data_IF_383278115066
#
_entry.id   IF_383278115066
#
_cell.length_a   1.000
_cell.length_b   1.000
_cell.length_c   1.000
_cell.angle_alpha   90.00
_cell.angle_beta   90.00
_cell.angle_gamma   90.00
#
_symmetry.space_group_name_H-M   'P 1'
#
loop_
_entity.id
_entity.type
_entity.pdbx_description
1 polymer ?
#
# COMPACT_ATOMS: atom_id res chain seq x y z
N UNK A 1 -7.50 1.96 -27.49
CA UNK A 1 -6.32 1.14 -27.37
C UNK A 1 -5.66 1.92 -26.33
N UNK A 2 -4.85 2.84 -26.29
CA UNK A 2 -3.94 3.06 -25.32
C UNK A 2 -4.32 3.32 -23.76
N UNK A 3 -5.76 3.81 -23.82
CA UNK A 3 -6.56 3.72 -22.18
C UNK A 3 -6.43 2.64 -21.38
N UNK A 4 -6.41 1.30 -22.67
CA UNK A 4 -6.34 0.24 -21.92
C UNK A 4 -4.89 -0.41 -21.70
N UNK A 5 -4.05 -0.39 -22.58
CA UNK A 5 -3.08 -0.90 -21.92
C UNK A 5 -2.06 0.25 -20.71
N UNK A 6 -2.44 1.08 -20.51
CA UNK A 6 -2.45 2.29 -19.24
C UNK A 6 -2.95 1.33 -18.47
N UNK A 7 -4.08 0.74 -18.17
CA UNK A 7 -4.90 0.06 -17.15
C UNK A 7 -4.45 -1.22 -16.73
N UNK A 8 -3.76 -1.61 -17.55
CA UNK A 8 -2.86 -3.24 -17.64
C UNK A 8 -1.95 -2.89 -16.96
N UNK A 9 -0.71 -2.09 -17.50
CA UNK A 9 0.03 -1.44 -17.01
C UNK A 9 0.09 -1.18 -15.10
N UNK A 10 -0.97 0.14 -15.19
CA UNK A 10 -0.86 0.45 -13.69
C UNK A 10 -1.41 -0.51 -12.85
N UNK A 11 -2.13 -1.66 -13.29
CA UNK A 11 -3.15 -2.96 -12.66
C UNK A 11 -1.54 -3.36 -11.99
N UNK A 12 -1.08 -4.31 -13.42
CA UNK A 12 -0.19 -5.13 -12.92
C UNK A 12 0.88 -4.19 -11.67
N UNK A 13 1.84 -3.14 -12.39
CA UNK A 13 2.43 -2.47 -11.14
C UNK A 13 1.84 -2.44 -9.88
N UNK A 14 0.55 -1.75 -9.83
CA UNK A 14 0.07 -1.48 -7.93
C UNK A 14 0.22 -2.67 -7.64
N UNK A 15 -0.43 -4.29 -8.19
CA UNK A 15 -0.18 -5.35 -7.97
C UNK A 15 1.00 -6.33 -7.35
N UNK A 16 2.06 -5.99 -8.54
CA UNK A 16 3.27 -6.47 -7.84
C UNK A 16 4.34 -5.42 -6.85
N UNK A 17 3.96 -4.30 -6.60
CA UNK A 17 4.29 -3.60 -5.83
C UNK A 17 4.00 -3.32 -4.01
N UNK A 18 2.50 -4.08 -3.77
CA UNK A 18 1.65 -4.51 -2.79
C UNK A 18 2.24 -5.91 -2.31
N UNK A 19 2.45 -6.98 -3.65
CA UNK A 19 2.63 -8.27 -3.44
C UNK A 19 4.06 -8.20 -3.06
N UNK A 20 4.97 -7.31 -3.22
CA UNK A 20 6.74 -7.37 -3.25
C UNK A 20 6.51 -6.69 -1.88
N UNK A 21 6.13 -5.46 -1.18
CA UNK A 21 6.06 -4.92 0.43
C UNK A 21 5.84 -6.18 1.27
N UNK A 22 4.47 -6.47 0.86
CA UNK A 22 4.00 -7.32 1.95
C UNK A 22 4.76 -8.60 2.01
N UNK A 23 5.13 -9.35 1.17
CA UNK A 23 5.79 -10.28 0.80
C UNK A 23 7.39 -10.07 1.73
N UNK A 24 8.03 -8.89 1.64
CA UNK A 24 8.87 -8.26 2.40
C UNK A 24 8.81 -8.04 4.05
N UNK A 25 7.68 -7.94 4.12
CA UNK A 25 6.88 -7.66 6.36
C UNK A 25 7.16 -9.17 6.27
N UNK A 26 6.20 -9.74 5.23
CA UNK A 26 6.14 -11.54 6.13
C UNK A 26 7.16 -12.25 6.20
N UNK A 27 8.64 -11.62 5.25
CA UNK A 27 10.26 -12.63 5.75
C UNK A 27 10.55 -12.23 6.83
N UNK A 28 10.43 -10.79 7.21
CA UNK A 28 10.52 -10.28 8.39
C UNK A 28 10.04 -9.68 9.13
N UNK A 29 8.77 -10.38 10.39
CA UNK A 29 7.79 -9.24 10.87
C UNK A 29 8.06 -9.06 12.13
N UNK A 30 9.11 -9.21 12.79
CA UNK A 30 10.11 -8.83 13.92
C UNK A 30 10.34 -7.23 13.55
N UNK A 31 11.30 -7.14 12.32
CA UNK A 31 11.56 -5.93 11.37
C UNK A 31 10.88 -5.09 11.38
N UNK A 32 9.39 -5.10 10.67
CA UNK A 32 8.62 -4.99 10.44
C UNK A 32 7.58 -4.11 11.73
N UNK A 33 7.44 -4.80 12.66
CA UNK A 33 6.89 -4.16 13.92
C UNK A 33 8.29 -3.40 14.57
N UNK A 34 9.20 -3.33 14.76
CA UNK A 34 10.07 -2.11 15.30
C UNK A 34 9.61 -0.71 14.17
N UNK A 35 9.54 -1.30 12.82
CA UNK A 35 8.99 0.33 11.76
C UNK A 35 8.02 1.01 11.97
N UNK A 36 7.04 0.19 12.62
CA UNK A 36 5.68 0.21 13.49
C UNK A 36 6.22 1.61 14.80
N UNK A 37 6.83 0.39 15.23
CA UNK A 37 7.33 0.77 16.98
C UNK A 37 7.92 2.71 16.32
N UNK A 38 8.60 2.45 15.77
CA UNK A 38 9.79 3.47 15.06
C UNK A 38 8.80 5.21 14.87
N UNK A 39 7.04 4.62 14.94
CA UNK A 39 6.43 5.83 14.42
C UNK A 39 6.02 6.53 15.74
N UNK A 40 6.02 5.63 17.07
CA UNK A 40 5.90 6.09 18.37
C UNK A 40 4.35 6.31 18.61
N UNK A 41 3.43 6.33 17.41
CA UNK A 41 2.28 6.74 17.44
C UNK A 41 1.34 5.33 18.34
N UNK A 42 1.89 4.23 18.18
CA UNK A 42 1.09 3.11 18.53
C UNK A 42 1.93 2.49 19.77
N UNK A 43 0.95 1.77 20.87
CA UNK A 43 1.42 0.96 21.77
C UNK A 43 1.84 -0.56 20.91
N UNK A 44 3.12 -1.37 21.71
CA UNK A 44 3.10 -2.69 21.60
C UNK A 44 2.29 -3.37 20.90
N UNK A 45 0.92 -3.91 21.84
CA UNK A 45 0.16 -4.42 20.80
C UNK A 45 -0.58 -4.12 19.78
N UNK A 46 -0.71 -2.94 19.38
CA UNK A 46 -0.72 -2.35 18.22
C UNK A 46 -0.64 -2.71 17.41
N UNK A 47 0.90 -2.57 17.60
CA UNK A 47 2.09 -2.44 16.59
C UNK A 47 2.36 -4.51 15.98
N UNK A 48 2.00 -4.89 17.22
CA UNK A 48 2.17 -6.71 16.71
C UNK A 48 0.54 -6.94 15.99
N UNK A 49 0.06 -6.78 16.62
CA UNK A 49 -1.66 -7.09 15.77
C UNK A 49 -1.07 -6.17 14.36
N UNK A 50 -0.74 -5.26 13.84
CA UNK A 50 -0.27 -4.71 12.57
C UNK A 50 0.64 -5.33 11.40
N UNK A 51 1.87 -5.39 12.41
CA UNK A 51 2.71 -6.54 11.89
C UNK A 51 2.43 -7.72 11.63
N UNK A 52 1.60 -8.58 11.91
CA UNK A 52 1.15 -9.65 11.88
C UNK A 52 -0.02 -9.75 11.10
N UNK A 53 -1.17 -8.94 10.61
CA UNK A 53 -2.30 -8.61 10.03
C UNK A 53 -2.14 -8.15 8.45
N UNK A 54 -1.26 -7.11 8.13
CA UNK A 54 -1.49 -5.91 7.13
C UNK A 54 -0.44 -6.71 6.77
N UNK A 55 0.55 -7.60 6.27
CA UNK A 55 1.37 -7.66 5.31
C UNK A 55 0.52 -8.71 4.04
N UNK A 56 -0.07 -10.23 4.96
CA UNK A 56 -1.44 -10.69 4.52
C UNK A 56 -2.12 -9.92 3.66
N UNK A 57 -2.91 -8.81 4.26
CA UNK A 57 -3.69 -7.57 3.69
C UNK A 57 -2.74 -7.44 2.17
N UNK A 58 -1.81 -6.70 2.30
CA UNK A 58 -1.76 -6.34 0.85
C UNK A 58 -0.92 -7.35 0.28
N UNK A 59 -0.35 -9.05 0.34
CA UNK A 59 -0.34 -9.21 -0.67
C UNK A 59 -1.67 -10.14 -1.13
N UNK A 60 -2.81 -10.30 -0.47
CA UNK A 60 -4.09 -11.04 -0.88
C UNK A 60 -4.52 -9.71 -1.52
N UNK A 61 -4.46 -8.54 -1.14
CA UNK A 61 -4.97 -7.13 -2.19
C UNK A 61 -4.21 -7.71 -3.93
N UNK A 62 -3.01 -7.51 -3.30
CA UNK A 62 -2.07 -7.09 -4.75
C UNK A 62 -2.24 -8.71 -5.46
N UNK A 63 -2.87 -9.97 -4.96
CA UNK A 63 -3.15 -10.97 -5.53
C UNK A 63 -4.10 -11.05 -6.22
N UNK A 64 -5.44 -10.13 -5.24
CA UNK A 64 -7.00 -9.66 -5.93
C UNK A 64 -6.52 -8.70 -7.02
N UNK A 65 -5.75 -7.70 -7.01
CA UNK A 65 -5.22 -6.89 -8.39
C UNK A 65 -4.64 -8.11 -9.41
N UNK A 66 -3.96 -8.55 -9.10
CA UNK A 66 -2.94 -9.37 -10.22
C UNK A 66 -4.17 -10.70 -10.64
N UNK A 67 -4.89 -11.30 -10.36
CA UNK A 67 -5.72 -12.43 -10.68
C UNK A 67 -7.21 -11.50 -11.62
N UNK A 68 -7.82 -10.15 -10.88
CA UNK A 68 -8.34 -10.11 -11.17
C UNK A 68 -10.20 -9.93 -10.20
N UNK A 69 -9.54 -11.44 -9.63
CA UNK A 69 -11.04 -11.68 -8.39
C UNK A 69 -10.89 -10.67 -7.46
N UNK A 70 -11.94 -10.58 -6.48
CA UNK A 70 -12.16 -9.31 -6.03
C UNK A 70 -11.31 -8.02 -6.26
N UNK A 71 -11.33 -7.97 -7.33
CA UNK A 71 -10.76 -6.51 -7.34
C UNK A 71 -10.97 -5.43 -7.32
N UNK A 72 -12.55 -5.02 -6.98
CA UNK A 72 -12.99 -3.59 -6.33
C UNK A 72 -12.72 -3.69 -4.72
N UNK A 73 -13.05 -4.70 -3.93
CA UNK A 73 -12.47 -4.87 -2.66
C UNK A 73 -11.02 -4.69 -2.24
N UNK A 74 -10.02 -5.37 -3.21
CA UNK A 74 -8.96 -5.33 -3.28
C UNK A 74 -8.34 -3.45 -3.87
N UNK A 75 -8.87 -2.58 -4.70
CA UNK A 75 -8.82 -1.42 -4.53
C UNK A 75 -9.05 -0.76 -3.52
N UNK A 76 -10.37 -1.20 -3.01
CA UNK A 76 -10.47 0.15 -2.06
C UNK A 76 -9.54 -0.33 -0.50
N UNK A 77 -10.00 -1.39 0.02
CA UNK A 77 -8.77 -1.47 0.83
C UNK A 77 -7.37 -1.35 0.71
N UNK A 78 -6.50 -1.59 -0.52
CA UNK A 78 -5.67 -1.25 -0.44
C UNK A 78 -5.36 0.36 -1.08
N UNK A 79 -6.30 1.17 -1.34
CA UNK A 79 -6.03 2.42 -1.51
C UNK A 79 -6.81 2.98 0.15
N UNK A 80 -6.69 2.99 1.02
CA UNK A 80 -7.26 2.98 2.47
C UNK A 80 -5.93 2.74 3.19
N UNK A 81 -5.35 1.45 2.82
CA UNK A 81 -3.85 1.19 3.99
C UNK A 81 -3.09 2.72 3.35
N UNK A 82 -2.95 2.43 2.06
CA UNK A 82 -2.35 3.45 1.61
C UNK A 82 -2.03 5.16 1.54
N UNK A 83 -3.38 5.45 2.05
CA UNK A 83 -3.62 6.49 2.48
C UNK A 83 -3.63 6.67 4.07
N UNK A 84 -3.85 5.50 4.97
CA UNK A 84 -3.85 5.75 6.42
C UNK A 84 -2.00 5.75 6.74
N UNK A 85 -0.68 5.28 5.34
CA UNK A 85 0.54 4.98 5.59
C UNK A 85 0.48 6.61 5.56
N UNK A 86 0.26 7.58 4.31
CA UNK A 86 0.42 8.64 3.97
C UNK A 86 0.34 9.50 5.27
N UNK A 87 -0.54 9.20 6.02
CA UNK A 87 -1.59 10.03 7.14
C UNK A 87 0.15 9.90 8.27
N UNK A 88 0.38 8.56 8.22
CA UNK A 88 1.30 8.19 9.29
C UNK A 88 2.64 9.20 8.62
N UNK A 89 3.22 8.86 7.84
CA UNK A 89 4.41 9.84 7.78
C UNK A 89 4.23 11.48 7.77
N UNK A 90 3.38 11.97 7.79
CA UNK A 90 3.00 13.38 7.62
C UNK A 90 2.76 13.41 8.91
N UNK A 91 2.41 12.99 10.06
CA UNK A 91 2.27 12.92 11.61
C UNK A 91 3.36 13.00 12.17
N UNK A 92 4.04 11.69 11.87
CA UNK A 92 5.51 11.61 12.33
C UNK A 92 6.75 13.05 11.77
N UNK A 93 6.51 13.47 10.58
CA UNK A 93 7.40 14.09 9.98
C UNK A 93 6.90 15.73 11.02
N UNK A 94 5.72 15.71 11.33
CA UNK A 94 4.94 16.79 11.31
C UNK A 94 5.31 17.04 13.37
N UNK A 95 5.53 15.74 13.77
CA UNK A 95 6.64 15.88 15.49
C UNK A 95 8.22 15.60 15.38
N UNK A 96 9.10 15.80 13.85
CA UNK A 96 9.85 15.64 13.90
C UNK A 96 10.85 14.31 14.17
N UNK A 97 9.72 13.03 13.97
CA UNK A 97 10.28 11.75 14.41
C UNK A 97 10.81 11.02 12.66
N UNK A 98 12.44 11.28 13.06
CA UNK A 98 13.02 10.74 11.95
C UNK A 98 12.82 9.06 11.88
N UNK A 99 12.07 8.59 10.78
CA UNK A 99 12.11 6.96 10.79
C UNK A 99 12.46 6.92 9.26
N UNK A 100 13.22 5.84 9.62
CA UNK A 100 13.80 5.18 8.12
C UNK A 100 12.92 4.22 7.55
N UNK A 101 11.60 4.43 7.38
CA UNK A 101 10.89 3.74 7.17
C UNK A 101 11.01 2.89 5.99
N UNK A 102 11.17 1.37 6.58
CA UNK A 102 11.90 0.74 5.33
C UNK A 102 10.24 -0.13 5.03
N UNK A 103 9.50 0.58 4.16
CA UNK A 103 8.20 0.21 3.89
C UNK A 103 8.30 -1.35 2.25
N UNK A 104 9.79 -1.65 2.02
CA UNK A 104 10.48 -2.65 1.35
C UNK A 104 11.19 -2.71 1.98
N UNK A 105 12.36 -2.63 3.69
CA UNK A 105 13.47 -3.08 3.84
C UNK A 105 13.91 -2.14 3.49
N UNK A 106 15.69 -2.79 3.12
CA UNK A 106 16.63 -2.23 2.63
C UNK A 106 16.52 -2.49 1.16
N UNK A 107 15.39 -3.01 0.21
CA UNK A 107 15.11 -3.00 -0.90
C UNK A 107 14.56 -1.85 -1.54
N UNK A 108 14.08 -0.77 -1.28
CA UNK A 108 13.56 0.40 -1.92
C UNK A 108 13.92 1.48 -0.44
N UNK A 109 14.97 2.02 -0.21
CA UNK A 109 15.29 3.03 0.42
C UNK A 109 15.07 4.28 -0.73
N UNK A 110 13.93 5.45 0.37
CA UNK A 110 14.14 6.77 -0.30
C UNK A 110 14.58 7.94 -0.39
N UNK A 111 15.30 8.32 -0.80
CA UNK A 111 16.48 9.71 -0.38
C UNK A 111 16.09 11.03 0.30
N UNK A 112 14.32 11.15 0.04
CA UNK A 112 13.71 12.28 1.33
C UNK A 112 12.22 11.99 1.38
N UNK A 113 11.46 12.01 2.51
CA UNK A 113 10.37 12.20 2.71
C UNK A 113 9.32 12.73 1.51
N UNK A 114 9.56 13.42 0.81
CA UNK A 114 9.18 14.13 -0.29
C UNK A 114 8.77 12.75 -1.82
N UNK A 115 9.66 11.98 -1.88
CA UNK A 115 10.05 10.82 -2.63
C UNK A 115 9.14 10.05 -2.41
N UNK A 116 9.15 9.38 -0.87
CA UNK A 116 8.41 8.37 -0.39
C UNK A 116 6.95 8.91 -0.44
N UNK A 117 6.24 10.10 -0.07
CA UNK A 117 4.91 10.52 -0.30
C UNK A 117 4.45 10.49 -1.82
N UNK A 118 5.17 11.08 -2.55
CA UNK A 118 5.23 11.28 -3.47
C UNK A 118 4.67 9.80 -4.58
N UNK A 119 5.46 8.67 -4.32
CA UNK A 119 5.17 7.27 -4.69
C UNK A 119 3.90 6.59 -4.18
N UNK A 120 3.73 6.86 -3.12
CA UNK A 120 2.61 6.44 -2.46
C UNK A 120 1.17 7.17 -3.14
N UNK A 121 1.28 8.68 -3.40
CA UNK A 121 0.15 9.69 -4.02
C UNK A 121 0.27 8.87 -5.26
N UNK A 122 1.36 8.49 -6.33
CA UNK A 122 1.12 8.08 -7.17
C UNK A 122 0.79 6.42 -7.11
N UNK A 123 0.60 5.66 -6.09
CA UNK A 123 -0.20 4.57 -6.06
C UNK A 123 -1.78 4.37 -5.60
N UNK A 124 -1.92 5.60 -4.75
CA UNK A 124 -3.46 6.21 -4.41
C UNK A 124 -3.95 6.50 -6.18
N UNK A 125 -3.04 7.20 -6.82
CA UNK A 125 -3.49 8.02 -8.18
C UNK A 125 -4.64 6.68 -8.95
N UNK A 126 -3.10 5.89 -8.69
CA UNK A 126 -3.36 4.37 -9.90
C UNK A 126 -4.59 3.66 -9.44
N UNK A 127 -4.50 3.33 -8.03
CA UNK A 127 -5.72 2.26 -7.71
C UNK A 127 -7.05 3.07 -7.76
N UNK A 128 -7.26 4.57 -7.44
CA UNK A 128 -8.71 5.31 -7.32
C UNK A 128 -8.77 5.05 -9.55
N UNK A 129 -8.09 5.63 -10.15
CA UNK A 129 -8.01 4.97 -11.35
C UNK A 129 -8.29 3.84 -11.82
N UNK A 130 -7.96 2.90 -11.48
CA UNK A 130 -8.53 1.29 -11.53
C UNK A 130 -9.82 1.48 -11.14
N UNK A 131 -10.35 1.89 -9.54
CA UNK A 131 -11.53 2.05 -9.11
C UNK A 131 -12.82 2.21 -10.11
N UNK A 132 -12.47 3.47 -10.51
CA UNK A 132 -13.26 4.29 -11.30
C UNK A 132 -13.59 3.82 -13.19
N UNK A 133 -12.27 3.11 -13.24
CA UNK A 133 -12.46 2.60 -14.68
C UNK A 133 -13.59 1.16 -14.51
N UNK A 134 -13.15 0.44 -13.13
CA UNK A 134 -14.41 -0.68 -12.85
C UNK A 134 -15.50 -0.47 -12.24
N UNK A 135 -15.50 0.21 -11.90
CA UNK A 135 -17.10 0.90 -11.69
C UNK A 135 -18.23 0.93 -12.51
N UNK A 136 -17.42 1.76 -13.24
CA UNK A 136 -18.05 2.07 -14.82
C UNK A 136 -18.13 0.49 -15.72
N UNK A 137 -18.08 0.09 -15.11
CA UNK A 137 -18.33 -1.85 -15.68
C UNK A 137 -19.59 -2.58 -15.00
N UNK A 138 -20.32 -1.78 -14.12
CA UNK A 138 -21.38 -2.36 -13.25
C UNK A 138 -22.80 -2.38 -14.50
N UNK A 139 -23.30 -3.30 -15.08
CA UNK A 139 -24.45 -3.09 -15.66
C UNK A 139 -25.69 -2.84 -14.52
N UNK A 140 -26.19 -2.06 -14.46
CA UNK A 140 -27.34 -1.45 -13.86
C UNK A 140 -28.48 -2.67 -14.11
N UNK A 141 -28.32 -3.63 -13.10
CA UNK A 141 -29.20 -4.54 -13.33
C UNK A 141 -30.66 -3.83 -13.32
N UNK A 142 -31.59 -4.26 -14.65
CA UNK A 142 -33.19 -3.44 -14.78
C UNK A 142 -34.13 -3.43 -13.23
#
# INVERSE_FOLDING_TARGET
MAVRTLTVILRLFAALVFIASGALKLLDPGRFMLDVLAFQLFPYDMAYVVALTLPWVEVLGGLALLTGLGKRGAVLVLTLLTAGFITLLLVANAHGIVTDCGCFGDWLVFPNMATHIAFNCGLIFALVWLGWRWSRRVPVAP
#
